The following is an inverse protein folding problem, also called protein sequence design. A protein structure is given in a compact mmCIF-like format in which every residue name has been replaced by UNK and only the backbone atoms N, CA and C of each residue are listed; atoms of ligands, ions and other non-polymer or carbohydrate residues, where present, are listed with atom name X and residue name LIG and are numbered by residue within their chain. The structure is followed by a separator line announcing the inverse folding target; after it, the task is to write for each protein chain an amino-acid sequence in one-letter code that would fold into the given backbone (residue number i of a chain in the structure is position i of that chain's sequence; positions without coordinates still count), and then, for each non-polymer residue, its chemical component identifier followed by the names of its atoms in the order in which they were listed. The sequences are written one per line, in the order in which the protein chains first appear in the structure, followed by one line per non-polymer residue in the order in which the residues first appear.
data_IF_884682683242
#
_entry.id   IF_884682683242
#
_cell.length_a   1.000
_cell.length_b   1.000
_cell.length_c   1.000
_cell.angle_alpha   90.00
_cell.angle_beta   90.00
_cell.angle_gamma   90.00
#
_symmetry.space_group_name_H-M   'P 1'
#
loop_
_entity.id
_entity.type
_entity.pdbx_description
1 polymer ?
#
# COMPACT_ATOMS: atom_id res chain seq x y z
N UNK A 1 3.89 -24.63 -8.11
CA UNK A 1 2.67 -24.63 -7.09
C UNK A 1 2.39 -23.71 -6.73
N UNK A 2 0.99 -22.75 -6.73
CA UNK A 2 1.13 -21.73 -6.33
C UNK A 2 0.48 -21.92 -4.89
N UNK A 3 1.05 -21.52 -3.58
CA UNK A 3 1.00 -21.96 -2.01
C UNK A 3 -0.19 -21.71 -1.76
N UNK A 4 -1.15 -20.20 -2.41
CA UNK A 4 -2.23 -19.83 -2.19
C UNK A 4 -3.28 -19.95 -2.96
N UNK A 5 -4.51 -20.10 -2.95
CA UNK A 5 -5.69 -19.99 -3.73
C UNK A 5 -5.80 -19.14 -4.39
N UNK A 6 -7.05 -18.64 -4.99
CA UNK A 6 -7.25 -17.44 -5.81
C UNK A 6 -8.41 -16.84 -5.39
N UNK A 7 -8.42 -15.58 -5.54
CA UNK A 7 -9.70 -14.39 -4.36
C UNK A 7 -11.00 -15.49 -5.12
N UNK A 8 -10.91 -15.73 -6.66
CA UNK A 8 -11.73 -16.47 -7.18
C UNK A 8 -12.53 -17.63 -7.26
N UNK A 9 -11.56 -18.60 -6.01
CA UNK A 9 -12.01 -19.85 -5.52
C UNK A 9 -12.39 -19.71 -3.71
N UNK A 10 -12.60 -18.50 -4.00
CA UNK A 10 -13.51 -18.10 -2.37
C UNK A 10 -14.47 -19.47 -1.95
N UNK A 11 -14.59 -20.28 -0.59
CA UNK A 11 -15.73 -21.25 -0.61
C UNK A 11 -17.13 -20.22 -0.41
N UNK A 12 -18.11 -21.34 -0.72
CA UNK A 12 -19.78 -20.57 -0.05
C UNK A 12 -19.40 -20.24 1.03
N UNK A 13 -19.12 -21.06 2.12
CA UNK A 13 -19.65 -21.03 3.63
C UNK A 13 -17.81 -20.66 4.30
N UNK A 14 -17.52 -19.57 3.33
CA UNK A 14 -16.60 -19.18 4.51
C UNK A 14 -16.95 -18.18 5.61
N UNK A 15 -16.35 -18.18 6.47
CA UNK A 15 -16.34 -17.66 7.63
C UNK A 15 -15.78 -16.17 7.35
N UNK A 16 -16.65 -14.97 7.89
CA UNK A 16 -16.71 -13.72 7.88
C UNK A 16 -14.76 -13.55 8.73
N UNK A 17 -14.27 -12.57 7.55
CA UNK A 17 -12.62 -12.14 8.57
C UNK A 17 -12.73 -10.67 8.95
N UNK A 18 -12.73 -10.77 10.46
CA UNK A 18 -13.05 -9.66 11.04
C UNK A 18 -11.81 -8.88 11.15
N UNK A 19 -10.52 -9.74 11.08
CA UNK A 19 -9.13 -8.86 10.94
C UNK A 19 -8.36 -9.23 9.63
N UNK A 20 -7.90 -8.21 8.82
CA UNK A 20 -7.67 -8.56 8.09
C UNK A 20 -5.65 -7.74 7.51
N UNK A 21 -4.61 -7.47 6.67
CA UNK A 21 -3.74 -7.38 6.09
C UNK A 21 -3.93 -7.63 4.28
N UNK A 22 -3.39 -7.01 3.86
CA UNK A 22 -3.78 -7.06 1.97
C UNK A 22 -2.54 -6.20 1.89
N UNK A 23 -1.37 -6.41 0.39
CA UNK A 23 -1.11 -5.17 0.00
C UNK A 23 -2.07 -4.42 -0.63
N UNK A 24 -0.84 -3.69 -1.52
CA UNK A 24 -1.84 -2.28 -1.83
C UNK A 24 -1.56 -2.41 -3.51
N UNK A 25 -0.47 -2.62 -4.10
CA UNK A 25 -0.44 -2.29 -5.53
C UNK A 25 -0.96 -3.31 -6.06
N UNK A 26 -1.81 -4.08 -7.11
CA UNK A 26 -2.33 -5.19 -7.48
C UNK A 26 -3.15 -5.72 -6.45
N UNK A 27 -3.31 -5.73 -5.47
CA UNK A 27 -3.77 -6.51 -4.28
C UNK A 27 -4.97 -5.53 -4.28
N UNK A 28 -5.22 -4.37 -3.15
CA UNK A 28 -6.24 -3.50 -3.32
C UNK A 28 -6.58 -2.50 -4.56
N UNK A 29 -5.60 -2.43 -5.16
CA UNK A 29 -5.58 -1.26 -6.64
C UNK A 29 -5.57 -2.52 -7.81
N UNK A 30 -6.71 -1.85 -8.65
CA UNK A 30 -6.00 -2.13 -10.22
C UNK A 30 -4.59 -1.75 -11.13
N UNK A 31 -3.99 -1.25 -10.23
CA UNK A 31 -2.60 -1.31 -10.73
C UNK A 31 -1.52 -1.82 -9.71
N UNK A 32 -0.59 -2.45 -10.22
CA UNK A 32 0.79 -3.14 -9.45
C UNK A 32 1.88 -2.29 -9.25
N UNK A 33 1.66 -0.84 -10.42
CA UNK A 33 2.88 -0.01 -10.15
C UNK A 33 2.61 1.04 -8.98
N UNK A 34 3.89 1.70 -8.66
CA UNK A 34 3.40 2.91 -7.83
C UNK A 34 4.05 4.24 -8.26
N UNK A 35 4.60 4.04 -9.73
CA UNK A 35 5.07 4.69 -10.17
C UNK A 35 4.34 6.21 -10.47
N UNK A 36 3.41 6.09 -11.09
CA UNK A 36 2.45 7.24 -11.05
C UNK A 36 2.24 8.15 -10.12
N UNK A 37 2.24 7.92 -8.89
CA UNK A 37 2.10 8.28 -7.47
C UNK A 37 2.89 9.12 -7.15
N UNK A 38 4.37 8.34 -6.94
CA UNK A 38 5.67 9.23 -6.95
C UNK A 38 6.21 10.26 -8.00
N UNK A 39 5.27 10.42 -9.39
CA UNK A 39 5.45 11.13 -10.01
C UNK A 39 4.33 12.55 -10.08
N UNK A 40 3.62 12.07 -9.64
CA UNK A 40 2.50 12.88 -9.20
C UNK A 40 2.98 13.71 -7.84
N UNK A 41 3.36 12.80 -6.83
CA UNK A 41 4.16 13.80 -5.83
C UNK A 41 5.14 14.50 -5.99
N UNK A 42 5.81 13.56 -7.01
CA UNK A 42 6.94 14.93 -7.28
C UNK A 42 6.96 16.09 -7.90
N UNK A 43 5.37 16.28 -9.01
CA UNK A 43 4.99 17.41 -9.28
C UNK A 43 4.44 18.26 -8.27
N UNK A 44 3.68 18.17 -7.80
CA UNK A 44 2.91 18.44 -6.67
C UNK A 44 2.95 19.29 -5.29
N UNK A 45 3.81 18.48 -4.71
CA UNK A 45 5.23 18.87 -3.37
C UNK A 45 6.42 19.33 -4.53
N UNK A 46 6.39 19.48 -4.91
CA UNK A 46 8.46 19.06 -5.82
C UNK A 46 8.10 20.51 -7.11
N UNK A 47 9.01 19.49 -7.68
CA UNK A 47 9.23 20.54 -9.38
C UNK A 47 9.30 19.61 -10.73
N UNK A 48 8.98 20.51 -11.55
CA UNK A 48 9.01 19.54 -12.98
C UNK A 48 10.11 19.28 -13.35
N UNK A 49 10.98 19.87 -12.86
CA UNK A 49 12.87 19.14 -13.14
C UNK A 49 12.49 17.51 -12.09
N UNK A 50 12.06 17.29 -11.11
CA UNK A 50 12.52 16.16 -10.38
C UNK A 50 11.55 15.37 -11.10
N UNK A 51 10.20 15.75 -11.43
CA UNK A 51 9.41 15.08 -12.51
C UNK A 51 9.74 14.43 -13.79
N UNK A 52 10.73 15.38 -14.81
CA UNK A 52 11.38 14.98 -15.78
C UNK A 52 12.05 14.34 -15.57
N UNK A 53 13.43 14.33 -14.27
CA UNK A 53 14.23 13.51 -13.91
C UNK A 53 13.89 11.94 -13.74
N UNK A 54 12.08 11.71 -13.00
CA UNK A 54 11.80 10.36 -12.58
C UNK A 54 11.43 10.09 -13.96
N UNK A 55 11.18 10.62 -14.71
CA UNK A 55 10.87 10.01 -16.52
C UNK A 55 12.11 9.43 -17.14
N UNK A 56 12.72 10.29 -16.81
CA UNK A 56 14.22 9.93 -17.84
C UNK A 56 14.85 8.72 -16.93
N UNK A 57 15.03 8.81 -15.85
CA UNK A 57 15.04 7.56 -14.89
C UNK A 57 14.06 6.25 -14.83
N UNK A 58 13.48 6.24 -15.24
CA UNK A 58 12.38 5.53 -15.29
C UNK A 58 12.73 3.41 -15.82
N UNK A 59 13.63 3.80 -16.69
CA UNK A 59 13.71 2.85 -17.49
C UNK A 59 14.96 1.87 -16.37
N UNK A 60 15.96 2.56 -15.82
CA UNK A 60 16.88 2.28 -14.92
C UNK A 60 16.19 1.78 -13.53
N UNK A 61 15.29 2.66 -13.24
CA UNK A 61 14.63 2.26 -11.74
C UNK A 61 13.64 0.92 -12.48
N UNK A 62 13.22 0.53 -13.31
CA UNK A 62 12.42 -0.85 -14.05
C UNK A 62 13.47 -1.71 -13.92
N UNK A 63 14.43 -1.25 -14.56
CA UNK A 63 16.05 -2.58 -14.78
C UNK A 63 16.28 -3.53 -13.35
N UNK A 64 16.78 -1.67 -12.50
CA UNK A 64 17.09 -1.84 -11.14
C UNK A 64 16.08 -2.55 -9.78
N UNK A 65 14.43 -2.50 -10.59
CA UNK A 65 13.73 -3.40 -9.66
C UNK A 65 13.37 -4.61 -9.90
N UNK A 66 13.27 -4.89 -11.03
CA UNK A 66 13.50 -6.44 -11.93
C UNK A 66 14.56 -7.34 -11.66
N UNK A 67 15.44 -7.08 -11.96
CA UNK A 67 16.82 -7.46 -12.44
C UNK A 67 17.62 -7.24 -10.86
N UNK A 68 18.22 -5.82 -9.88
CA UNK A 68 18.81 -6.48 -9.04
C UNK A 68 18.75 -6.25 -7.73
N UNK A 69 17.70 -5.37 -7.52
CA UNK A 69 16.57 -5.60 -5.88
C UNK A 69 15.20 -4.53 -6.10
N UNK A 70 14.74 -5.13 -5.84
CA UNK A 70 12.91 -4.16 -5.79
C UNK A 70 13.24 -3.12 -4.25
N UNK A 71 13.70 -3.43 -3.48
CA UNK A 71 14.01 -2.14 -2.74
C UNK A 71 15.09 -1.04 -3.23
N UNK A 72 15.91 -1.16 -3.81
CA UNK A 72 17.15 -0.35 -4.56
C UNK A 72 16.25 0.54 -5.45
N UNK A 73 15.24 0.18 -6.19
CA UNK A 73 14.62 0.70 -7.25
C UNK A 73 13.54 1.60 -6.93
N UNK A 74 12.79 0.79 -5.60
CA UNK A 74 12.05 2.01 -4.86
C UNK A 74 12.45 3.35 -3.91
N UNK A 75 13.84 3.00 -3.35
CA UNK A 75 15.06 3.66 -3.03
C UNK A 75 15.09 4.90 -3.55
N UNK A 76 15.79 4.87 -4.88
CA UNK A 76 15.83 5.99 -6.21
C UNK A 76 14.60 6.20 -6.07
N UNK A 77 13.32 5.76 -6.30
CA UNK A 77 11.75 6.55 -6.45
C UNK A 77 11.82 7.81 -5.41
N UNK A 78 12.54 7.18 -3.84
CA UNK A 78 12.16 7.74 -2.66
C UNK A 78 12.64 8.76 -2.95
N UNK A 79 14.22 8.51 -3.26
CA UNK A 79 15.36 9.59 -2.78
C UNK A 79 14.82 11.05 -4.24
N UNK A 80 14.63 10.32 -5.37
CA UNK A 80 14.33 11.55 -6.55
C UNK A 80 12.96 12.48 -5.89
N UNK A 81 12.01 11.34 -5.45
CA UNK A 81 10.36 12.03 -5.34
C UNK A 81 10.60 12.85 -4.20
N UNK A 82 11.16 12.85 -3.23
CA UNK A 82 11.21 13.20 -1.69
C UNK A 82 12.20 14.07 -1.38
N UNK A 83 13.25 13.86 -1.56
CA UNK A 83 14.88 14.61 -1.03
C UNK A 83 14.95 15.99 -1.38
N UNK A 84 14.96 17.03 -0.14
CA UNK A 84 15.03 17.91 0.04
C UNK A 84 13.55 18.48 0.58
N UNK A 85 12.46 17.57 0.27
CA UNK A 85 11.29 18.30 0.01
C UNK A 85 10.22 18.53 1.76
N UNK A 86 10.06 19.91 2.19
CA UNK A 86 9.31 19.72 3.67
C UNK A 86 7.74 18.96 3.45
N UNK A 87 8.57 18.31 4.78
CA UNK A 87 7.25 16.80 5.56
C UNK A 87 6.13 17.43 5.39
N UNK A 88 5.47 18.40 6.03
CA UNK A 88 4.36 19.28 5.62
C UNK A 88 3.79 19.19 4.25
N UNK A 89 4.48 20.02 3.19
CA UNK A 89 4.16 20.00 2.19
C UNK A 89 4.06 18.48 1.34
N UNK A 90 4.56 17.72 1.53
CA UNK A 90 4.15 16.37 1.49
C UNK A 90 3.26 15.18 1.55
N UNK A 91 2.76 15.95 2.95
CA UNK A 91 1.44 15.14 3.82
C UNK A 91 0.22 15.75 2.84
N UNK A 92 0.37 17.13 3.00
CA UNK A 92 -0.89 17.76 2.39
C UNK A 92 -1.19 17.72 1.01
N UNK A 93 0.05 17.30 0.44
CA UNK A 93 -0.62 16.65 -1.12
C UNK A 93 -1.04 15.08 -0.76
N UNK A 94 -0.04 14.26 -0.30
CA UNK A 94 -0.34 13.29 -0.14
C UNK A 94 -2.43 12.85 0.59
N UNK A 95 -2.56 13.57 1.54
CA UNK A 95 -3.55 13.44 1.39
C UNK A 95 -4.76 14.13 0.80
N UNK A 96 -4.65 15.04 0.00
CA UNK A 96 -5.20 15.55 -0.84
C UNK A 96 -5.26 15.10 -2.29
N UNK A 97 -4.34 15.01 -2.85
CA UNK A 97 -4.00 14.55 -4.21
C UNK A 97 -4.16 13.09 -4.46
N UNK A 98 -3.24 12.17 -3.74
CA UNK A 98 -2.97 11.15 -3.34
C UNK A 98 -3.82 10.29 -3.08
N UNK A 99 -4.78 10.62 -2.03
CA UNK A 99 -6.07 10.43 -1.16
C UNK A 99 -7.12 9.40 -2.67
N UNK A 100 -7.10 10.63 -3.54
CA UNK A 100 -8.48 10.59 -4.50
C UNK A 100 -7.53 9.79 -5.60
N UNK A 101 -6.18 9.66 -6.32
CA UNK A 101 -5.88 9.21 -7.06
C UNK A 101 -5.62 7.39 -6.68
N UNK A 102 -5.51 7.20 -5.20
CA UNK A 102 -5.98 5.99 -4.73
C UNK A 102 -7.00 5.43 -5.05
N UNK A 103 -7.72 5.99 -4.37
CA UNK A 103 -9.37 5.94 -4.50
C UNK A 103 -10.29 5.51 -5.31
N UNK A 104 -9.98 6.50 -6.97
CA UNK A 104 -9.99 6.35 -8.08
C UNK A 104 -9.71 4.53 -8.80
N UNK A 105 -8.80 4.22 -8.41
CA UNK A 105 -8.24 2.70 -8.22
C UNK A 105 -8.14 1.69 -7.54
N UNK A 106 -9.52 2.15 -6.48
CA UNK A 106 -9.80 0.63 -5.56
C UNK A 106 -10.70 -0.18 -6.30
N UNK A 107 -9.73 -1.72 -6.05
CA UNK A 107 -10.73 -2.54 -7.33
C UNK A 107 -11.67 -3.80 -6.03
N UNK A 108 -12.72 -3.64 -6.81
CA UNK A 108 -13.90 -4.38 -6.27
C UNK A 108 -13.89 -5.71 -5.22
N UNK A 109 -13.50 -6.71 -6.22
CA UNK A 109 -13.32 -8.09 -5.26
C UNK A 109 -12.77 -8.43 -3.91
N UNK A 110 -10.92 -7.79 -4.39
CA UNK A 110 -10.79 -7.72 -2.66
C UNK A 110 -11.12 -6.58 -2.03
N UNK A 111 -11.20 -5.38 -2.16
CA UNK A 111 -11.71 -4.40 -1.31
C UNK A 111 -13.10 -5.19 -0.57
N UNK A 112 -14.10 -5.61 -1.34
CA UNK A 112 -15.38 -6.39 -0.67
C UNK A 112 -14.85 -7.38 0.39
N UNK A 113 -13.89 -8.52 0.06
CA UNK A 113 -13.38 -9.29 0.79
C UNK A 113 -12.60 -8.64 2.33
N UNK A 114 -11.90 -7.40 2.01
CA UNK A 114 -10.93 -7.02 2.97
C UNK A 114 -11.65 -6.14 4.05
N UNK A 115 -12.60 -5.68 3.40
CA UNK A 115 -13.72 -4.81 4.57
C UNK A 115 -15.32 -5.68 4.87
N UNK A 116 -14.87 -6.73 4.76
CA UNK A 116 -16.41 -7.63 5.08
C UNK A 116 -16.52 -7.60 6.72
N UNK A 117 -15.28 -7.53 7.73
CA UNK A 117 -15.49 -7.88 8.79
C UNK A 117 -15.94 -6.06 9.78
N UNK A 118 -15.37 -5.91 10.53
CA UNK A 118 -15.36 -4.51 11.63
C UNK A 118 -14.00 -4.73 12.38
N UNK A 119 -13.03 -5.72 12.82
CA UNK A 119 -11.75 -5.93 13.32
C UNK A 119 -10.94 -4.94 12.67
N UNK A 120 -9.75 -5.08 13.06
CA UNK A 120 -8.44 -4.41 12.71
C UNK A 120 -8.06 -4.57 11.18
N UNK A 121 -7.79 -3.57 10.47
CA UNK A 121 -7.07 -3.96 9.35
C UNK A 121 -6.00 -3.23 8.88
N UNK A 122 -4.76 -3.62 8.02
CA UNK A 122 -3.78 -3.17 7.53
C UNK A 122 -3.37 -2.93 6.45
N UNK A 123 -2.99 -1.93 6.00
CA UNK A 123 -2.49 -2.45 4.47
C UNK A 123 -0.95 -2.22 4.50
N UNK A 124 -0.33 -3.33 4.34
CA UNK A 124 0.82 -3.17 3.91
C UNK A 124 1.74 -3.45 2.51
N UNK A 125 2.25 -2.30 2.48
CA UNK A 125 3.03 -1.61 1.27
C UNK A 125 4.67 -1.44 1.11
N UNK A 126 4.79 -1.63 0.25
CA UNK A 126 6.40 -0.99 0.15
C UNK A 126 6.37 0.71 -0.01
N UNK A 127 5.10 1.08 -0.44
CA UNK A 127 5.26 2.55 -0.26
C UNK A 127 5.34 3.26 0.67
N UNK A 128 6.29 4.44 0.96
CA UNK A 128 6.22 5.55 1.99
C UNK A 128 4.90 5.77 2.29
N UNK A 129 5.13 5.25 3.61
CA UNK A 129 3.95 5.66 4.87
C UNK A 129 2.89 7.11 4.51
N UNK A 130 3.60 8.07 4.39
CA UNK A 130 3.44 9.60 3.92
C UNK A 130 2.13 9.48 2.99
N UNK A 131 2.66 8.57 2.32
CA UNK A 131 1.56 8.72 0.76
C UNK A 131 0.77 8.09 0.81
N UNK A 132 0.20 6.83 1.75
CA UNK A 132 -0.44 5.85 1.63
C UNK A 132 -1.57 6.08 3.31
N UNK A 133 -1.30 6.35 3.91
CA UNK A 133 -1.89 6.36 5.24
C UNK A 133 -3.04 7.09 5.32
N UNK A 134 -3.39 8.23 4.41
CA UNK A 134 -4.65 9.04 5.01
C UNK A 134 -5.29 8.02 3.98
N UNK A 135 -5.43 7.68 2.83
CA UNK A 135 -5.62 7.14 2.01
C UNK A 135 -6.40 5.37 2.43
N UNK A 136 -5.31 4.85 3.33
CA UNK A 136 -5.55 3.88 4.11
C UNK A 136 -6.95 3.79 5.13
N UNK A 137 -6.73 4.85 5.77
CA UNK A 137 -7.39 5.55 6.34
C UNK A 137 -8.86 5.76 6.00
N UNK A 138 -8.72 7.22 5.49
CA UNK A 138 -9.98 7.55 5.19
C UNK A 138 -11.47 6.57 4.55
N UNK A 139 -10.63 5.88 2.91
CA UNK A 139 -11.09 5.27 2.12
C UNK A 139 -11.48 3.18 2.56
N UNK A 140 -10.58 2.63 3.06
CA UNK A 140 -10.30 1.36 3.89
C UNK A 140 -10.90 1.02 4.86
N UNK A 141 -10.82 2.23 5.69
CA UNK A 141 -10.95 1.80 7.24
C UNK A 141 -9.84 1.24 8.09
N UNK A 142 -8.65 1.38 6.98
CA UNK A 142 -7.68 0.34 7.79
C UNK A 142 -6.35 1.48 8.11
N UNK A 143 -5.28 1.03 9.00
CA UNK A 143 -4.02 1.69 9.03
C UNK A 143 -2.90 1.03 8.01
N UNK A 144 -1.96 1.42 7.99
CA UNK A 144 -0.60 1.64 7.36
C UNK A 144 0.17 1.15 7.56
N UNK A 145 1.00 -0.11 7.41
CA UNK A 145 1.87 -0.91 7.22
C UNK A 145 3.38 -0.34 6.20
N UNK A 146 3.79 1.09 5.82
CA UNK A 146 4.62 1.20 5.12
C UNK A 146 6.25 1.78 5.17
N UNK A 147 7.07 2.11 4.40
CA UNK A 147 7.90 2.17 4.23
C UNK A 147 8.16 3.74 4.97
N UNK A 148 9.03 4.22 6.04
CA UNK A 148 9.30 4.98 6.83
C UNK A 148 10.55 5.56 6.66
N UNK A 149 10.20 7.54 6.28
CA UNK A 149 11.47 8.01 5.55
C UNK A 149 12.10 9.07 6.45
N UNK A 150 13.24 8.94 6.30
CA UNK A 150 14.45 10.11 7.43
C UNK A 150 13.34 11.66 7.26
N UNK A 151 13.40 11.94 8.01
CA UNK A 151 13.07 13.51 8.22
C UNK A 151 14.68 14.34 8.72
N UNK A 152 15.12 15.55 8.31
CA UNK A 152 15.99 16.44 9.21
C UNK A 152 15.59 17.15 9.90
N UNK A 153 15.32 16.55 11.34
CA UNK A 153 14.56 17.29 12.69
C UNK A 153 14.97 18.78 12.44
N UNK A 154 15.95 19.34 12.13
CA UNK A 154 16.39 21.41 11.92
C UNK A 154 15.57 21.81 10.69
N UNK A 155 15.06 20.78 9.82
CA UNK A 155 14.80 21.25 8.47
C UNK A 155 13.32 21.27 8.17
N UNK A 156 12.54 20.21 9.10
CA UNK A 156 11.54 19.27 8.68
C UNK A 156 11.67 19.30 6.92
N UNK A 157 13.07 18.90 6.62
CA UNK A 157 12.76 18.10 5.35
C UNK A 157 13.00 16.73 5.25
N UNK A 158 12.33 15.88 4.47
CA UNK A 158 12.99 14.81 4.12
C UNK A 158 14.41 14.05 3.36
N UNK A 159 15.55 13.35 3.81
CA UNK A 159 16.94 13.38 3.67
C UNK A 159 16.59 12.46 2.12
N UNK A 160 15.77 12.19 2.11
CA UNK A 160 15.62 10.73 0.33
C UNK A 160 15.88 9.63 1.17
N UNK A 161 16.16 8.92 2.46
CA UNK A 161 16.65 8.02 3.08
C UNK A 161 15.52 7.23 3.65
N UNK A 162 15.57 6.11 3.80
CA UNK A 162 14.78 5.25 4.20
C UNK A 162 15.37 4.68 5.92
N UNK A 163 14.13 4.99 6.70
CA UNK A 163 14.55 4.57 8.18
C UNK A 163 14.35 3.20 8.36
N UNK A 164 15.69 2.17 8.10
CA UNK A 164 15.60 0.69 8.81
C UNK A 164 15.72 0.44 7.16
N UNK A 165 14.93 0.10 6.64
CA UNK A 165 14.37 -0.87 5.14
C UNK A 165 13.32 -0.61 4.65
N UNK A 166 12.87 -0.71 3.39
CA UNK A 166 11.75 -0.98 2.51
C UNK A 166 10.99 -2.11 2.63
N UNK A 167 9.67 -2.33 2.97
CA UNK A 167 8.88 -3.23 3.44
C UNK A 167 8.62 -3.99 1.87
N UNK A 168 10.03 -5.00 1.78
CA UNK A 168 9.32 -5.74 0.38
C UNK A 168 10.04 -7.20 1.04
N UNK A 169 9.00 -8.24 0.72
CA UNK A 169 9.27 -9.83 1.02
C UNK A 169 9.64 -9.78 2.85
N UNK A 170 10.34 -10.19 3.30
CA UNK A 170 10.23 -10.70 4.74
C UNK A 170 10.29 -9.33 5.42
N UNK A 171 10.37 -8.63 5.26
CA UNK A 171 10.33 -6.94 6.41
C UNK A 171 8.96 -6.49 6.23
N UNK A 172 8.17 -7.39 5.11
CA UNK A 172 6.19 -7.28 5.00
C UNK A 172 5.65 -8.32 6.17
N UNK A 173 6.42 -9.50 6.53
CA UNK A 173 5.86 -10.43 7.39
C UNK A 173 6.17 -9.85 8.88
N UNK A 174 7.88 -9.27 9.06
CA UNK A 174 8.55 -8.78 10.25
C UNK A 174 7.12 -7.35 10.85
N UNK A 175 6.63 -6.55 9.86
CA UNK A 175 6.08 -5.42 10.16
C UNK A 175 4.55 -5.92 10.85
N UNK A 176 4.02 -6.77 9.69
CA UNK A 176 2.96 -7.59 10.06
C UNK A 176 2.63 -8.48 11.65
N UNK A 177 3.75 -8.92 11.87
CA UNK A 177 4.04 -9.49 13.55
C UNK A 177 4.02 -8.50 14.36
N UNK A 178 4.54 -7.21 14.23
CA UNK A 178 4.64 -6.14 14.98
C UNK A 178 3.55 -5.32 14.85
N UNK A 179 2.63 -5.62 14.03
CA UNK A 179 1.33 -4.79 14.55
C UNK A 179 0.37 -5.19 15.38
N UNK A 180 0.48 -6.76 14.97
CA UNK A 180 -0.82 -7.69 15.14
C UNK A 180 -0.17 -8.42 17.11
N UNK A 181 1.10 -8.33 17.19
CA UNK A 181 1.66 -9.30 18.02
C UNK A 181 1.80 -10.43 17.46
N UNK A 182 2.73 -11.01 18.43
CA UNK A 182 3.51 -12.63 18.00
C UNK A 182 2.19 -13.07 18.38
N UNK A 183 1.12 -12.85 19.09
CA UNK A 183 -0.02 -14.25 19.55
C UNK A 183 -1.07 -13.92 18.89
N UNK A 184 -1.18 -12.61 18.26
CA UNK A 184 -2.24 -12.31 17.13
C UNK A 184 -2.28 -12.67 15.28
N UNK A 185 -2.94 -13.72 14.77
CA UNK A 185 -2.69 -13.93 13.21
C UNK A 185 -3.80 -13.19 12.88
N UNK A 186 -3.98 -11.98 12.03
CA UNK A 186 -4.77 -12.05 11.01
C UNK A 186 -5.54 -12.55 10.39
N UNK A 187 -6.43 -12.55 10.35
CA UNK A 187 -7.86 -13.91 9.94
C UNK A 187 -7.25 -13.81 8.41
N UNK A 188 -7.46 -12.83 7.71
CA UNK A 188 -6.96 -12.82 6.42
C UNK A 188 -5.76 -12.07 5.83
N UNK A 189 -5.09 -12.66 4.64
CA UNK A 189 -3.93 -12.17 4.05
C UNK A 189 -4.55 -12.17 2.60
N UNK A 190 -4.25 -10.66 2.04
CA UNK A 190 -4.29 -10.75 0.30
C UNK A 190 -2.60 -10.48 0.00
N UNK A 191 -2.18 -10.69 -1.24
CA UNK A 191 -1.09 -10.27 -2.01
C UNK A 191 -1.19 -10.53 -3.49
N UNK A 192 -1.05 -10.22 -4.54
CA UNK A 192 -0.70 -9.94 -5.90
C UNK A 192 0.75 -11.20 -6.15
N UNK A 193 1.74 -11.33 -5.40
CA UNK A 193 3.28 -12.09 -5.68
C UNK A 193 3.67 -12.35 -4.81
N UNK A 194 4.71 -12.75 -5.35
CA UNK A 194 5.23 -13.94 -4.37
C UNK A 194 6.06 -13.10 -3.38
N UNK A 195 6.18 -11.88 -3.51
CA UNK A 195 7.08 -11.24 -2.11
C UNK A 195 5.87 -10.74 -1.23
N UNK A 196 4.78 -11.27 -1.25
CA UNK A 196 3.69 -11.18 0.20
C UNK A 196 3.68 -12.50 0.56
N UNK A 197 4.24 -13.59 -0.04
CA UNK A 197 3.65 -14.96 0.84
C UNK A 197 4.28 -14.82 1.81
N UNK A 198 5.25 -14.38 2.06
CA UNK A 198 5.52 -14.33 4.12
C UNK A 198 4.75 -13.69 4.60
N UNK A 199 3.91 -12.42 4.48
CA UNK A 199 3.16 -12.36 5.63
C UNK A 199 1.84 -12.82 5.51
N UNK A 200 1.32 -13.27 3.96
CA UNK A 200 0.31 -13.97 3.74
C UNK A 200 0.28 -15.27 4.57
N UNK A 201 1.92 -15.93 4.92
CA UNK A 201 1.45 -17.42 5.70
C UNK A 201 1.93 -16.96 6.66
N UNK A 202 1.07 -16.08 7.49
CA UNK A 202 0.95 -15.75 8.74
C UNK A 202 -0.21 -15.34 8.98
N UNK A 203 -1.36 -15.68 8.11
CA UNK A 203 -2.77 -14.70 7.95
C UNK A 203 -2.96 -16.55 8.17
N UNK A 204 -4.61 -16.90 8.69
CA UNK A 204 -5.46 -17.75 8.82
C UNK A 204 -5.73 -17.91 7.41
N UNK A 205 -6.32 -17.38 6.47
CA UNK A 205 -6.71 -17.70 5.19
C UNK A 205 -6.27 -16.65 4.43
N UNK A 206 -5.61 -16.91 3.35
CA UNK A 206 -4.77 -16.28 2.28
C UNK A 206 -5.30 -16.48 1.40
N UNK A 207 -5.49 -15.44 0.03
CA UNK A 207 -5.71 -15.49 -1.20
C UNK A 207 -4.82 -14.69 -2.18
N UNK A 208 -4.64 -15.51 -3.42
CA UNK A 208 -3.51 -14.24 -4.57
C UNK A 208 -4.61 -13.72 -5.16
N UNK A 209 -4.46 -12.41 -5.44
CA UNK A 209 -5.19 -11.33 -6.32
C UNK A 209 -4.88 -11.74 -7.73
N UNK A 210 -5.23 -12.06 -8.95
CA UNK A 210 -4.68 -12.36 -10.22
C UNK A 210 -4.76 -10.74 -10.62
N UNK A 211 -3.27 -10.42 -11.26
CA UNK A 211 -3.29 -9.81 -11.97
C UNK A 211 -4.45 -8.98 -13.47
N UNK A 212 -5.35 -7.71 -12.76
CA UNK A 212 -6.01 -7.84 -13.68
C UNK A 212 -6.63 -5.98 -13.74
N UNK A 213 -6.28 -5.39 -14.59
CA UNK A 213 -6.08 -4.15 -14.81
C UNK A 213 -7.37 -3.14 -15.18
N UNK A 214 -8.37 -4.45 -15.53
CA UNK A 214 -9.87 -4.00 -15.75
C UNK A 214 -10.73 -4.34 -15.02
N UNK A 215 -10.30 -4.61 -13.81
CA UNK A 215 -11.18 -5.50 -12.69
C UNK A 215 -12.16 -4.68 -12.10
N UNK A 216 -13.47 -4.88 -11.80
CA UNK A 216 -14.64 -3.75 -11.30
C UNK A 216 -13.88 -2.59 -10.46
N UNK A 217 -14.23 -1.36 -10.63
CA UNK A 217 -13.86 -0.73 -9.37
C UNK A 217 -14.81 -0.18 -8.52
N UNK A 218 -14.20 0.23 -7.32
CA UNK A 218 -15.79 0.46 -6.25
C UNK A 218 -15.97 2.15 -6.59
N UNK A 219 -16.62 2.57 -6.27
CA UNK A 219 -16.89 4.15 -6.53
C UNK A 219 -15.96 4.70 -5.39
N UNK A 220 -15.93 6.19 -5.45
CA UNK A 220 -15.42 6.83 -4.15
C UNK A 220 -16.35 6.72 -2.83
N UNK A 221 -17.80 7.11 -3.04
CA UNK A 221 -19.07 7.39 -2.70
C UNK A 221 -19.37 5.94 -1.40
N UNK A 222 -19.11 5.02 -2.36
CA UNK A 222 -19.05 3.28 -1.76
C UNK A 222 -18.05 3.15 -0.82
N UNK A 223 -17.47 3.37 -1.13
CA UNK A 223 -15.85 3.43 -0.32
C UNK A 223 -15.92 4.33 1.11
N UNK A 224 -16.63 5.54 1.14
CA UNK A 224 -16.65 6.52 2.00
C UNK A 224 -17.97 5.99 2.98
N UNK A 225 -18.84 5.25 1.98
CA UNK A 225 -20.18 4.91 2.65
C UNK A 225 -19.64 3.21 3.79
N UNK A 226 -19.24 2.99 3.52
CA UNK A 226 -18.39 1.89 4.13
C UNK A 226 -17.94 1.93 5.40
N UNK A 227 -16.96 3.10 5.00
CA UNK A 227 -16.02 3.18 6.39
C UNK A 227 -16.82 3.89 7.30
N UNK A 228 -17.84 4.66 7.23
CA UNK A 228 -18.87 5.46 7.92
C UNK A 228 -19.97 4.65 8.33
N UNK A 229 -20.19 3.58 8.09
CA UNK A 229 -21.26 2.82 8.56
C UNK A 229 -20.57 2.07 9.53
N UNK A 230 -18.99 1.90 9.08
CA UNK A 230 -18.53 0.72 10.44
C UNK A 230 -18.10 1.35 11.39
N UNK A 231 -18.02 2.98 11.46
CA UNK A 231 -18.03 3.81 12.62
C UNK A 231 -18.56 3.77 13.00
N UNK A 232 -19.70 3.98 12.95
CA UNK A 232 -21.16 4.19 13.26
C UNK A 232 -21.88 3.31 14.59
N UNK A 233 -20.87 2.09 14.02
CA UNK A 233 -21.84 0.63 14.59
C UNK A 233 -20.54 0.50 16.21
N UNK A 234 -19.35 1.42 16.16
CA UNK A 234 -18.35 0.92 16.83
C UNK A 234 -18.40 2.14 18.09
N UNK A 235 -19.43 3.05 18.08
CA UNK A 235 -19.78 4.15 18.72
C UNK A 235 -21.33 3.96 19.79
#
# INVERSE_FOLDING_TARGET
MNRFSLITSLPPNRRRYDTAAADLDGTLLTTNSSFKYFVCLSREAGSRFRTGLLYLVAPAVYITYKFLSESAGIKILIYISLAGLKEEKVRQVAERVLTSMYAAHVRRDSWELFTEGMGRREVVTANPTVMVRDFAQRYLGAGCLGTRLVVNDKTGKYTGRVEGCVLVGPRKKEAVEQAFGTDQKPDLGLGDRETDHDFMALCQDAYMVPANKKAPRVSEAEQLARVEAAAQQSN
#
